data_IF_490092415307
#
_entry.id   IF_490092415307
#
_cell.length_a   1.000
_cell.length_b   1.000
_cell.length_c   1.000
_cell.angle_alpha   90.00
_cell.angle_beta   90.00
_cell.angle_gamma   90.00
#
_symmetry.space_group_name_H-M   'P 1'
#
loop_
_entity.id
_entity.type
_entity.pdbx_description
1 polymer ?
#
# COMPACT_ATOMS: atom_id res chain seq x y z
N UNK A 1 -2.00 33.64 -4.92
CA UNK A 1 -2.58 33.53 -5.97
C UNK A 1 -2.32 31.81 -7.10
N UNK A 2 -3.22 30.92 -7.43
CA UNK A 2 -2.53 29.64 -7.94
C UNK A 2 -3.32 30.28 -9.64
N UNK A 3 -2.72 29.19 -10.49
CA UNK A 3 -2.96 29.98 -11.86
C UNK A 3 -2.51 28.50 -12.93
N UNK A 4 -3.87 28.66 -13.69
CA UNK A 4 -3.39 27.30 -15.27
C UNK A 4 -3.65 28.50 -16.16
N UNK A 5 -3.04 29.31 -16.66
CA UNK A 5 -3.21 30.45 -17.81
C UNK A 5 -3.47 29.93 -18.68
N UNK A 6 -3.24 28.51 -19.43
CA UNK A 6 -3.82 28.31 -20.78
C UNK A 6 -5.42 27.42 -20.53
N UNK A 7 -5.34 27.10 -19.37
CA UNK A 7 -7.15 26.53 -19.20
C UNK A 7 -7.87 27.17 -18.58
N UNK A 8 -7.43 28.67 -18.41
CA UNK A 8 -8.38 29.69 -17.59
C UNK A 8 -8.76 29.53 -16.22
N UNK A 9 -7.95 28.75 -15.10
CA UNK A 9 -8.41 28.33 -14.43
C UNK A 9 -7.42 29.09 -13.10
N UNK A 10 -8.22 30.18 -12.08
CA UNK A 10 -7.66 30.84 -10.72
C UNK A 10 -8.15 30.20 -9.76
N UNK A 11 -7.39 29.88 -9.16
CA UNK A 11 -7.42 29.71 -7.51
C UNK A 11 -7.03 30.49 -6.58
N UNK A 12 -8.04 31.67 -5.53
CA UNK A 12 -7.08 31.89 -4.89
C UNK A 12 -7.30 30.76 -2.78
N UNK A 13 -6.29 30.78 -3.03
CA UNK A 13 -6.23 29.64 -1.76
C UNK A 13 -4.83 30.06 -0.96
N UNK A 14 -5.39 30.40 0.11
CA UNK A 14 -4.28 30.79 1.38
C UNK A 14 -3.68 29.56 1.59
N UNK A 15 -2.22 29.58 2.39
CA UNK A 15 -1.25 28.71 2.42
C UNK A 15 -2.04 28.41 4.15
N UNK A 16 -2.84 29.33 5.07
CA UNK A 16 -3.45 29.28 6.04
C UNK A 16 -4.67 28.89 5.83
N UNK A 17 -5.55 27.99 6.63
CA UNK A 17 -6.78 27.70 6.25
C UNK A 17 -6.91 28.58 7.34
N UNK A 18 -7.11 28.39 8.41
CA UNK A 18 -7.53 29.34 9.82
C UNK A 18 -6.71 29.49 10.99
N UNK A 19 -7.08 30.99 12.01
CA UNK A 19 -6.50 30.93 13.09
C UNK A 19 -6.72 30.67 14.20
N UNK A 20 -6.57 29.45 15.18
CA UNK A 20 -7.02 29.94 16.59
C UNK A 20 -6.34 30.77 17.71
N UNK A 21 -6.99 31.64 18.09
CA UNK A 21 -5.84 32.85 19.00
C UNK A 21 -5.33 33.13 17.79
N UNK A 22 -3.79 32.50 18.27
CA UNK A 22 -2.33 33.74 17.69
C UNK A 22 -1.54 31.57 16.73
N UNK A 23 -2.12 30.72 17.05
CA UNK A 23 -1.76 30.00 16.45
C UNK A 23 -2.53 29.21 14.67
N UNK A 24 -1.64 29.31 13.43
CA UNK A 24 -1.85 29.51 12.33
C UNK A 24 -2.20 27.98 12.08
N UNK A 25 -3.40 27.47 11.77
CA UNK A 25 -3.48 26.05 10.89
C UNK A 25 -3.47 26.11 9.60
N UNK A 26 -2.56 25.09 8.87
CA UNK A 26 -2.66 25.03 7.43
C UNK A 26 -2.97 24.10 6.94
N UNK A 27 -3.64 24.19 5.76
CA UNK A 27 -3.95 23.61 5.16
C UNK A 27 -3.36 22.20 4.65
N UNK A 28 -2.04 22.11 4.55
CA UNK A 28 -1.06 21.16 4.36
C UNK A 28 -1.50 19.79 5.39
N UNK A 29 -1.16 20.50 6.78
CA UNK A 29 -1.44 19.69 7.77
C UNK A 29 -3.24 19.16 8.52
N UNK A 30 -4.10 19.97 7.34
CA UNK A 30 -5.85 19.06 7.59
C UNK A 30 -5.58 18.74 6.43
N UNK A 31 -5.20 18.45 4.96
CA UNK A 31 -5.05 17.13 4.27
C UNK A 31 -4.41 16.21 4.51
N UNK A 32 -3.69 16.23 5.51
CA UNK A 32 -2.25 15.26 5.47
C UNK A 32 -3.45 14.25 6.90
N UNK A 33 -3.80 15.28 7.69
CA UNK A 33 -4.94 14.20 8.54
C UNK A 33 -6.21 13.66 8.13
N UNK A 34 -6.67 14.12 7.10
CA UNK A 34 -7.82 14.04 6.83
C UNK A 34 -7.54 12.61 5.64
N UNK A 35 -6.21 13.00 5.02
CA UNK A 35 -6.30 11.08 4.31
C UNK A 35 -5.50 10.50 5.26
N UNK A 36 -5.03 10.60 6.40
CA UNK A 36 -4.46 9.31 7.42
C UNK A 36 -6.01 9.17 7.98
N UNK A 37 -6.68 9.81 8.35
CA UNK A 37 -8.30 9.65 8.95
C UNK A 37 -8.90 8.56 8.20
N UNK A 38 -8.99 8.86 6.69
CA UNK A 38 -9.46 8.27 5.63
C UNK A 38 -8.59 6.77 5.00
N UNK A 39 -7.48 6.68 5.40
CA UNK A 39 -6.81 5.60 5.60
C UNK A 39 -7.52 4.63 6.58
N UNK A 40 -7.37 5.08 7.75
CA UNK A 40 -7.48 4.49 8.60
C UNK A 40 -9.01 4.14 9.00
N UNK A 41 -9.94 4.78 8.25
CA UNK A 41 -11.65 4.47 8.31
C UNK A 41 -11.93 3.00 6.99
N UNK A 42 -11.06 3.23 6.07
CA UNK A 42 -10.80 2.35 4.95
C UNK A 42 -10.38 1.26 5.46
N UNK A 43 -9.32 1.28 6.28
CA UNK A 43 -8.58 0.14 6.60
C UNK A 43 -9.50 -0.62 7.71
N UNK A 44 -9.89 -0.39 8.85
CA UNK A 44 -10.86 -0.69 9.79
C UNK A 44 -12.23 -1.51 9.05
N UNK A 45 -12.86 -0.71 8.44
CA UNK A 45 -13.90 -1.20 7.48
C UNK A 45 -13.41 -2.55 6.42
N UNK A 46 -12.22 -2.78 6.38
CA UNK A 46 -11.92 -3.75 5.60
C UNK A 46 -11.40 -4.56 5.76
N UNK A 47 -10.78 -4.74 7.15
CA UNK A 47 -10.02 -5.44 7.99
C UNK A 47 -10.64 -6.67 8.03
N UNK A 48 -11.91 -6.74 8.54
CA UNK A 48 -12.62 -8.21 8.77
C UNK A 48 -12.69 -9.34 7.61
N UNK A 49 -12.48 -8.63 6.28
CA UNK A 49 -12.59 -9.26 5.11
C UNK A 49 -11.14 -10.16 5.02
N UNK A 50 -9.94 -9.51 5.44
CA UNK A 50 -8.59 -9.94 5.71
C UNK A 50 -8.13 -11.01 7.39
N UNK A 51 -9.40 -11.15 8.03
CA UNK A 51 -9.48 -11.98 9.44
C UNK A 51 -8.44 -11.20 10.57
N UNK A 52 -8.46 -9.68 10.05
CA UNK A 52 -7.92 -8.56 11.26
C UNK A 52 -8.98 -7.77 11.89
N UNK A 53 -8.77 -8.04 13.37
CA UNK A 53 -9.70 -7.14 13.78
C UNK A 53 -9.22 -5.90 13.65
N UNK A 54 -10.76 -5.32 13.68
CA UNK A 54 -10.85 -3.71 13.27
C UNK A 54 -10.05 -2.84 14.35
N UNK A 55 -10.15 -3.66 15.55
CA UNK A 55 -9.12 -2.83 16.57
C UNK A 55 -7.79 -2.92 16.98
N UNK A 56 -7.39 -4.13 15.99
CA UNK A 56 -5.62 -4.17 15.90
C UNK A 56 -5.30 -3.04 14.90
N UNK A 57 -6.00 -2.83 14.06
CA UNK A 57 -6.20 -1.67 13.08
C UNK A 57 -5.46 -0.56 14.03
N UNK A 58 -6.59 0.12 14.62
CA UNK A 58 -6.43 1.43 15.39
C UNK A 58 -5.32 1.02 16.25
N UNK A 59 -5.11 -0.19 17.10
CA UNK A 59 -3.85 -0.53 18.29
C UNK A 59 -2.67 0.31 17.33
N UNK A 60 -2.70 -0.38 15.88
CA UNK A 60 -1.23 -0.68 15.08
C UNK A 60 -1.06 0.64 15.47
N UNK A 61 -1.57 1.48 14.52
CA UNK A 61 -2.09 3.32 14.18
C UNK A 61 -1.68 3.85 15.87
N UNK A 62 -2.21 3.60 16.25
CA UNK A 62 -1.83 4.15 17.82
C UNK A 62 -0.39 4.31 18.27
N UNK A 63 0.39 2.93 18.14
CA UNK A 63 1.64 2.88 17.98
C UNK A 63 2.73 3.47 17.52
N UNK A 64 2.23 2.82 15.96
CA UNK A 64 2.78 3.71 14.78
C UNK A 64 3.11 5.16 14.82
N UNK A 65 2.11 5.33 14.52
CA UNK A 65 2.22 7.80 14.89
C UNK A 65 2.97 8.15 15.42
N UNK A 66 2.98 7.89 17.00
CA UNK A 66 3.82 8.52 17.61
C UNK A 66 5.77 8.24 17.46
N UNK A 67 5.88 6.90 17.59
CA UNK A 67 6.34 6.54 16.69
C UNK A 67 7.75 7.14 15.70
N UNK A 68 6.35 6.79 14.70
CA UNK A 68 6.97 7.63 13.69
C UNK A 68 7.31 9.11 13.55
N UNK A 69 6.66 10.06 14.25
CA UNK A 69 6.52 11.42 14.82
C UNK A 69 8.39 11.11 15.52
N UNK A 70 8.25 10.61 16.18
CA UNK A 70 10.19 9.89 17.01
C UNK A 70 11.10 9.69 16.01
N UNK A 71 10.92 8.75 15.44
CA UNK A 71 11.89 8.64 14.11
C UNK A 71 12.17 9.56 13.35
N UNK A 72 11.32 10.51 12.67
CA UNK A 72 11.18 11.15 11.71
C UNK A 72 12.23 12.76 12.74
N UNK A 73 12.10 13.24 13.70
CA UNK A 73 12.77 13.93 14.14
C UNK A 73 14.12 13.37 14.30
N UNK A 74 13.77 12.38 15.07
CA UNK A 74 15.54 11.36 15.18
C UNK A 74 16.31 11.51 13.21
N UNK A 75 16.07 10.75 12.56
CA UNK A 75 16.81 10.80 11.36
C UNK A 75 16.62 12.37 11.09
N UNK A 76 16.24 13.48 11.82
CA UNK A 76 16.19 14.96 11.00
C UNK A 76 17.54 15.20 11.75
N UNK A 77 17.97 15.14 13.08
CA UNK A 77 18.66 15.67 14.05
C UNK A 77 19.98 14.86 13.52
N UNK A 78 20.03 13.91 13.36
CA UNK A 78 21.20 12.60 12.92
C UNK A 78 21.94 13.66 11.76
N UNK A 79 21.11 13.64 10.65
CA UNK A 79 21.64 14.15 9.76
C UNK A 79 21.85 15.69 9.30
N UNK A 80 21.47 16.67 10.78
CA UNK A 80 22.18 17.80 10.66
C UNK A 80 22.62 18.07 12.19
N UNK A 81 22.97 17.45 12.16
CA UNK A 81 23.95 16.98 13.52
C UNK A 81 24.42 18.52 14.11
N UNK A 82 25.27 19.33 13.32
CA UNK A 82 26.05 20.21 13.01
C UNK A 82 24.56 21.87 13.74
N UNK A 83 23.63 21.11 13.89
CA UNK A 83 22.69 22.40 14.28
C UNK A 83 22.45 22.32 15.34
N UNK A 84 22.47 20.81 15.81
CA UNK A 84 21.98 20.36 17.07
C UNK A 84 22.82 20.58 18.57
N UNK A 85 24.13 20.04 17.81
CA UNK A 85 25.17 19.86 19.17
C UNK A 85 25.28 21.13 19.89
N UNK A 86 25.20 21.96 20.03
CA UNK A 86 25.41 23.09 20.80
C UNK A 86 24.02 23.87 21.60
N UNK A 87 23.04 22.78 21.19
CA UNK A 87 21.25 23.29 21.83
C UNK A 87 20.69 21.95 21.80
N UNK A 88 21.27 20.78 22.70
CA UNK A 88 20.17 19.76 22.57
C UNK A 88 19.11 19.54 22.90
N UNK A 89 18.47 20.58 23.65
CA UNK A 89 16.50 20.80 23.97
C UNK A 89 16.40 21.24 22.44
N UNK A 90 16.96 22.10 21.67
CA UNK A 90 16.14 22.04 20.38
C UNK A 90 15.84 20.41 19.81
N UNK A 91 16.13 19.58 20.04
CA UNK A 91 16.00 18.26 19.35
C UNK A 91 14.61 18.02 19.70
N UNK A 92 13.92 18.65 20.60
CA UNK A 92 12.18 18.23 21.30
C UNK A 92 11.56 19.12 20.71
N UNK A 93 11.98 20.59 19.83
CA UNK A 93 11.08 21.86 19.40
C UNK A 93 10.70 21.14 17.96
N UNK A 94 9.78 20.18 17.75
CA UNK A 94 9.05 19.93 16.66
C UNK A 94 8.07 20.57 15.56
N UNK A 95 7.90 21.61 16.31
CA UNK A 95 7.04 23.31 15.65
C UNK A 95 8.10 23.91 14.66
N UNK A 96 9.21 23.92 15.01
CA UNK A 96 9.94 24.71 14.05
C UNK A 96 10.46 23.61 12.69
N UNK A 97 9.59 23.11 12.57
CA UNK A 97 9.78 22.08 11.39
C UNK A 97 10.87 20.88 11.84
N UNK A 98 11.21 20.52 10.59
CA UNK A 98 12.99 19.04 10.91
C UNK A 98 12.58 18.27 11.06
N UNK A 99 11.50 17.56 10.69
CA UNK A 99 10.62 16.16 10.51
C UNK A 99 11.37 15.18 8.93
N UNK A 100 11.78 14.25 8.77
CA UNK A 100 12.25 13.90 7.78
C UNK A 100 11.55 12.24 7.62
N UNK A 101 10.99 12.27 6.66
CA UNK A 101 9.84 10.75 6.15
C UNK A 101 10.32 9.87 6.30
N UNK A 102 11.64 9.42 6.00
CA UNK A 102 12.60 8.29 5.91
C UNK A 102 12.36 7.89 7.30
N UNK A 103 12.89 8.95 8.33
CA UNK A 103 12.39 8.22 9.64
C UNK A 103 11.16 8.08 10.07
N UNK A 104 10.42 8.43 9.95
CA UNK A 104 8.97 8.05 10.02
C UNK A 104 8.38 6.69 9.42
N UNK A 105 9.17 6.98 8.73
CA UNK A 105 8.90 5.44 7.44
C UNK A 105 9.76 4.38 8.42
N UNK A 106 10.91 4.50 9.01
CA UNK A 106 11.45 3.49 9.32
C UNK A 106 10.55 3.15 10.84
N UNK A 107 10.22 4.05 11.28
CA UNK A 107 9.64 3.78 12.85
C UNK A 107 8.51 3.07 12.39
N UNK A 108 7.77 3.61 11.56
CA UNK A 108 6.40 2.69 11.28
C UNK A 108 6.76 1.49 11.11
N UNK A 109 7.40 0.98 10.04
CA UNK A 109 7.67 -0.48 9.56
C UNK A 109 8.45 -1.31 10.82
N UNK A 110 9.36 -0.73 11.67
CA UNK A 110 9.70 -1.17 12.89
C UNK A 110 8.50 -1.61 13.68
N UNK A 111 7.44 -0.51 14.15
CA UNK A 111 6.41 -1.33 14.74
C UNK A 111 5.58 -1.83 13.90
N UNK A 112 5.25 -1.66 12.95
CA UNK A 112 4.41 -2.83 11.90
C UNK A 112 4.78 -4.30 12.15
N UNK A 113 5.95 -4.33 12.33
CA UNK A 113 6.73 -6.06 12.40
C UNK A 113 6.35 -6.28 13.99
N UNK A 114 7.03 -5.39 14.61
CA UNK A 114 7.02 -6.21 16.21
C UNK A 114 5.30 -6.37 16.75
N UNK A 115 4.36 -5.56 15.99
CA UNK A 115 3.01 -5.99 16.16
C UNK A 115 2.22 -6.92 15.57
N UNK A 116 2.76 -7.02 14.57
CA UNK A 116 2.37 -7.78 13.66
C UNK A 116 2.84 -9.46 14.69
N UNK A 117 4.20 -9.69 14.81
CA UNK A 117 4.43 -10.98 16.00
C UNK A 117 3.71 -10.51 16.84
N UNK A 118 3.39 -9.72 17.84
CA UNK A 118 2.54 -9.74 18.73
C UNK A 118 1.47 -10.47 18.91
N UNK A 119 0.31 -9.92 17.76
CA UNK A 119 -0.74 -9.96 17.87
C UNK A 119 -0.60 -11.72 17.08
N UNK A 120 0.39 -11.94 16.66
CA UNK A 120 0.52 -13.65 15.74
C UNK A 120 -0.17 -13.50 14.64
N UNK A 121 -0.27 -12.06 13.90
CA UNK A 121 -0.52 -11.68 12.01
C UNK A 121 0.83 -11.95 11.64
N UNK A 122 0.87 -12.74 10.38
CA UNK A 122 1.75 -12.56 9.16
C UNK A 122 2.45 -11.62 9.00
N UNK A 123 3.45 -10.95 9.07
CA UNK A 123 4.01 -9.31 8.42
C UNK A 123 3.62 -9.22 6.84
N UNK A 124 3.89 -10.62 6.17
CA UNK A 124 3.47 -9.83 4.92
C UNK A 124 1.84 -9.70 5.15
N UNK A 125 0.87 -10.69 5.43
CA UNK A 125 -0.20 -10.03 5.47
C UNK A 125 -0.89 -8.83 5.75
N UNK A 126 -0.25 -8.10 6.57
CA UNK A 126 -0.34 -6.36 7.64
C UNK A 126 0.37 -6.21 6.51
N UNK A 127 1.19 -6.07 6.16
CA UNK A 127 1.81 -5.01 5.30
C UNK A 127 0.53 -4.90 3.32
N UNK A 128 0.51 -5.92 2.82
CA UNK A 128 -0.49 -6.49 1.86
C UNK A 128 -1.48 -5.59 2.26
N UNK A 129 -1.91 -5.53 3.45
CA UNK A 129 -3.44 -5.08 3.96
C UNK A 129 -3.36 -3.24 4.08
N UNK A 130 -1.88 -2.78 4.69
CA UNK A 130 -2.00 -1.37 4.46
C UNK A 130 -1.68 -1.12 4.11
N UNK A 131 -0.80 -1.73 2.42
CA UNK A 131 -0.12 -0.59 1.55
C UNK A 131 -0.73 0.08 0.45
N UNK A 132 -2.27 -0.26 0.26
CA UNK A 132 -3.41 0.78 -0.37
C UNK A 132 -3.53 1.47 0.00
N UNK A 133 -3.65 1.39 1.32
CA UNK A 133 -4.44 2.79 1.88
C UNK A 133 -3.00 3.48 2.16
N UNK A 134 -2.24 3.68 2.46
CA UNK A 134 -0.60 3.72 2.47
C UNK A 134 -0.65 5.04 0.81
N UNK A 135 -0.68 4.39 -0.12
CA UNK A 135 -0.88 5.23 -1.19
C UNK A 135 -1.82 6.08 -1.75
N UNK A 136 -2.99 5.16 -1.06
CA UNK A 136 -4.43 6.51 -1.64
C UNK A 136 -3.80 8.06 -0.58
N UNK A 137 -3.30 7.60 0.82
CA UNK A 137 -2.84 8.73 1.57
C UNK A 137 -2.27 9.56 1.25
N UNK A 138 -1.11 9.10 0.44
CA UNK A 138 -0.21 9.97 -0.51
C UNK A 138 -0.58 10.82 -1.63
N UNK A 139 -1.70 9.68 -2.02
CA UNK A 139 -2.02 10.57 -3.46
C UNK A 139 -2.98 12.10 -2.94
N UNK A 140 -3.73 11.61 -1.92
CA UNK A 140 -4.63 13.07 -1.03
C UNK A 140 -3.16 14.20 -0.39
N UNK A 141 -2.47 13.86 0.08
CA UNK A 141 -1.35 14.08 0.48
C UNK A 141 -0.51 14.89 -0.08
N UNK A 142 -0.70 14.94 -1.48
CA UNK A 142 0.13 15.47 -2.58
C UNK A 142 -0.76 17.12 -3.18
N UNK A 143 -2.27 17.11 -2.48
CA UNK A 143 -2.79 17.86 -2.53
C UNK A 143 -2.50 19.35 -1.30
N UNK A 144 -1.58 18.97 -0.34
CA UNK A 144 -1.15 19.80 0.63
C UNK A 144 0.01 20.52 -0.37
N UNK A 145 0.99 20.02 -1.21
CA UNK A 145 2.12 20.98 -1.96
C UNK A 145 1.53 21.44 -2.88
N UNK A 146 0.05 21.50 -3.53
CA UNK A 146 -0.53 22.52 -4.49
C UNK A 146 -1.04 23.74 -3.63
N UNK A 147 -1.85 23.38 -2.65
CA UNK A 147 -2.22 24.54 -1.67
C UNK A 147 -0.82 25.62 -1.29
N UNK A 148 0.56 24.98 -1.17
CA UNK A 148 1.71 25.18 -0.68
C UNK A 148 2.74 25.87 -1.70
N UNK A 149 2.12 25.46 -3.03
CA UNK A 149 3.03 25.88 -4.03
C UNK A 149 4.40 25.35 -4.07
N UNK A 150 4.58 24.12 -4.03
CA UNK A 150 5.96 23.70 -3.65
C UNK A 150 5.73 22.44 -4.48
N UNK A 151 7.04 21.70 -4.52
CA UNK A 151 7.44 20.55 -5.03
C UNK A 151 7.21 20.36 -6.55
N UNK A 152 7.01 21.30 -7.04
CA UNK A 152 6.35 21.87 -8.48
C UNK A 152 7.81 20.96 -9.46
N UNK A 153 7.67 21.15 -10.68
CA UNK A 153 8.09 20.46 -11.05
C UNK A 153 9.13 21.73 -12.62
N UNK A 154 9.86 21.16 -13.84
CA UNK A 154 10.81 22.03 -14.31
C UNK A 154 9.48 22.99 -14.93
N UNK A 155 9.93 24.04 -15.72
CA UNK A 155 9.25 24.20 -16.59
C UNK A 155 8.56 24.19 -17.86
N UNK A 156 7.16 24.62 -18.73
CA UNK A 156 6.76 24.16 -19.08
C UNK A 156 5.64 24.69 -19.95
N UNK A 157 5.54 24.39 -21.39
CA UNK A 157 4.64 25.07 -21.91
C UNK A 157 3.34 24.20 -22.53
N UNK A 158 3.44 23.20 -21.81
CA UNK A 158 1.77 22.14 -21.92
C UNK A 158 0.89 23.19 -21.48
N UNK A 159 -0.81 23.04 -21.73
CA UNK A 159 -1.81 23.45 -21.46
C UNK A 159 -2.06 23.57 -19.84
N UNK A 160 -1.82 22.48 -19.59
CA UNK A 160 -1.94 22.33 -17.48
C UNK A 160 -0.81 22.72 -16.84
N UNK A 161 0.01 23.73 -17.35
CA UNK A 161 1.25 24.10 -16.95
C UNK A 161 0.42 24.94 -15.69
N UNK A 162 0.94 24.94 -14.84
CA UNK A 162 0.65 25.49 -12.98
C UNK A 162 1.52 26.61 -12.76
N UNK A 163 1.24 28.07 -12.37
CA UNK A 163 1.79 28.90 -11.70
C UNK A 163 1.28 29.30 -10.62
N UNK A 164 2.07 30.67 -9.93
CA UNK A 164 1.32 31.27 -8.50
C UNK A 164 2.63 32.04 -8.31
N UNK A 165 2.70 32.78 -6.89
CA UNK A 165 3.21 33.33 -6.26
C UNK A 165 4.49 33.26 -5.94
N UNK A 166 4.53 31.98 -5.26
CA UNK A 166 5.54 31.62 -4.45
C UNK A 166 5.86 30.55 -5.14
N UNK A 167 5.79 29.96 -6.24
CA UNK A 167 6.47 29.28 -7.55
C UNK A 167 7.46 30.09 -8.02
N UNK A 168 7.09 31.36 -8.72
CA UNK A 168 7.60 32.75 -9.55
C UNK A 168 8.55 32.92 -8.42
N UNK A 169 8.36 33.25 -6.99
CA UNK A 169 9.65 33.53 -5.82
C UNK A 169 10.59 32.48 -5.81
N UNK A 170 10.09 31.16 -5.83
CA UNK A 170 11.06 29.81 -5.87
C UNK A 170 12.22 29.93 -7.12
N UNK A 171 11.35 30.15 -8.48
CA UNK A 171 11.88 29.92 -9.16
C UNK A 171 12.77 31.17 -9.38
N UNK A 172 12.68 32.75 -9.41
CA UNK A 172 13.94 33.37 -9.49
C UNK A 172 14.78 33.48 -8.31
N UNK A 173 14.52 32.63 -7.02
CA UNK A 173 15.86 32.16 -6.16
C UNK A 173 16.32 31.29 -7.01
N UNK A 174 15.93 30.02 -7.70
CA UNK A 174 16.75 29.08 -8.34
C UNK A 174 17.12 29.34 -9.30
N UNK A 175 17.13 30.42 -10.02
CA UNK A 175 17.06 31.29 -11.37
C UNK A 175 18.75 32.01 -11.17
N UNK A 176 18.47 33.00 -9.48
CA UNK A 176 20.07 33.29 -9.20
C UNK A 176 21.09 32.12 -8.60
N UNK A 177 20.49 31.09 -8.37
CA UNK A 177 21.86 29.91 -8.02
C UNK A 177 22.23 29.69 -9.44
N UNK A 178 21.79 30.38 -10.88
CA UNK A 178 22.28 29.68 -12.14
C UNK A 178 21.55 28.55 -12.32
N UNK A 179 20.33 27.91 -11.81
CA UNK A 179 19.37 26.98 -12.85
C UNK A 179 18.78 27.57 -13.96
N UNK A 180 18.98 26.84 -15.24
CA UNK A 180 17.93 27.41 -16.33
C UNK A 180 17.14 26.91 -15.89
N UNK A 181 16.10 28.10 -14.95
CA UNK A 181 14.63 28.16 -15.07
C UNK A 181 14.09 29.82 -15.21
N UNK A 182 12.53 30.16 -15.96
CA UNK A 182 12.14 31.18 -16.08
C UNK A 182 11.12 31.51 -15.09
N UNK A 183 11.06 32.70 -14.10
CA UNK A 183 10.14 32.72 -13.20
C UNK A 183 8.43 32.64 -13.83
N UNK A 184 8.80 33.57 -15.03
CA UNK A 184 7.34 33.91 -15.81
C UNK A 184 6.52 32.84 -16.30
N UNK A 185 7.61 31.60 -16.74
CA UNK A 185 6.94 30.57 -17.45
C UNK A 185 6.31 29.53 -16.26
N UNK A 186 5.21 28.74 -16.65
CA UNK A 186 4.42 27.82 -16.10
C UNK A 186 5.56 26.73 -15.72
N UNK A 187 4.87 25.81 -14.22
CA UNK A 187 5.70 25.04 -14.11
C UNK A 187 4.74 23.83 -14.33
N UNK A 188 5.40 22.31 -14.58
CA UNK A 188 4.66 20.99 -14.26
C UNK A 188 3.99 20.29 -12.97
N UNK A 189 2.95 20.48 -13.06
CA UNK A 189 2.25 20.07 -11.51
C UNK A 189 2.06 19.03 -11.07
N UNK A 190 3.33 18.47 -10.87
CA UNK A 190 4.08 17.54 -10.31
C UNK A 190 3.22 16.89 -9.12
N UNK A 191 2.72 17.69 -8.29
CA UNK A 191 1.56 17.35 -6.87
C UNK A 191 0.18 16.57 -8.01
N UNK A 192 -0.08 16.71 -9.08
CA UNK A 192 -1.00 16.16 -9.70
C UNK A 192 -0.70 15.08 -10.63
N UNK A 193 0.22 14.63 -10.89
CA UNK A 193 0.60 13.90 -11.78
C UNK A 193 0.88 12.64 -10.35
N UNK A 194 1.57 13.14 -9.37
CA UNK A 194 2.13 12.27 -8.38
C UNK A 194 0.99 11.62 -7.43
N UNK A 195 -0.12 12.50 -7.30
CA UNK A 195 -1.88 12.65 -7.61
C UNK A 195 -2.36 11.26 -8.26
N UNK A 196 -2.57 11.46 -9.48
CA UNK A 196 -3.22 10.76 -10.06
C UNK A 196 -2.00 9.20 -10.25
N UNK A 197 -0.79 9.08 -10.21
CA UNK A 197 -0.45 7.44 -10.51
C UNK A 197 -0.82 7.42 -9.25
N UNK A 198 -0.68 7.75 -7.96
CA UNK A 198 -0.75 7.02 -6.37
C UNK A 198 -2.37 6.67 -6.39
N UNK A 199 -3.23 7.21 -6.74
CA UNK A 199 -4.81 7.27 -6.82
C UNK A 199 -5.38 5.81 -8.02
N UNK A 200 -3.83 5.72 -9.12
CA UNK A 200 -4.23 4.47 -10.56
C UNK A 200 -3.19 3.53 -9.63
N UNK A 201 -2.49 3.51 -8.80
CA UNK A 201 -1.97 2.78 -8.31
C UNK A 201 -2.56 1.62 -6.68
N UNK A 202 -3.54 2.85 -6.09
CA UNK A 202 -4.59 2.36 -4.91
C UNK A 202 -5.53 1.67 -5.76
N UNK A 203 -5.71 1.85 -6.96
CA UNK A 203 -6.86 1.46 -7.45
C UNK A 203 -6.84 -0.27 -8.27
N UNK A 204 -5.45 -0.42 -8.67
CA UNK A 204 -4.43 -1.11 -9.06
C UNK A 204 -4.68 -2.22 -8.04
N UNK A 205 -4.52 -1.78 -6.85
CA UNK A 205 -3.87 -2.88 -5.71
C UNK A 205 -4.99 -3.26 -5.22
N UNK A 206 -5.65 -2.56 -5.28
CA UNK A 206 -7.20 -3.11 -4.39
C UNK A 206 -7.57 -4.02 -5.73
N UNK A 207 -7.68 -3.76 -6.70
CA UNK A 207 -8.28 -4.90 -7.84
C UNK A 207 -7.06 -6.31 -7.46
N UNK A 208 -5.92 -5.91 -7.87
CA UNK A 208 -4.98 -7.10 -7.59
C UNK A 208 -4.97 -7.65 -6.20
N UNK A 209 -5.04 -7.00 -5.13
CA UNK A 209 -5.22 -7.99 -3.90
C UNK A 209 -6.55 -8.96 -3.92
N UNK A 210 -7.53 -9.22 -4.46
CA UNK A 210 -8.16 -10.27 -4.46
C UNK A 210 -7.84 -11.49 -5.41
N UNK A 211 -6.49 -10.95 -6.03
CA UNK A 211 -6.36 -12.46 -7.18
C UNK A 211 -4.85 -12.73 -6.61
N UNK A 212 -4.16 -12.40 -5.59
CA UNK A 212 -2.85 -12.28 -5.09
C UNK A 212 -2.67 -14.03 -4.55
N UNK A 213 -1.97 -14.91 -5.18
CA UNK A 213 -1.58 -16.15 -4.61
C UNK A 213 -0.68 -16.32 -3.20
N UNK A 214 0.24 -15.35 -3.15
CA UNK A 214 0.93 -15.22 -2.04
C UNK A 214 0.79 -13.95 -1.05
N UNK A 215 1.25 -13.85 0.19
CA UNK A 215 1.48 -12.82 1.11
C UNK A 215 2.58 -11.91 0.58
N UNK A 216 2.73 -10.94 0.59
CA UNK A 216 3.21 -9.66 -0.04
C UNK A 216 3.43 -9.19 -1.58
N UNK A 217 2.73 -10.00 -1.96
CA UNK A 217 2.82 -9.41 -3.54
C UNK A 217 2.13 -8.27 -3.61
N UNK A 218 0.69 -7.96 -3.20
CA UNK A 218 0.44 -6.34 -3.05
C UNK A 218 1.41 -5.44 -3.05
N UNK A 219 2.07 -5.61 -1.56
CA UNK A 219 3.62 -5.17 -1.06
C UNK A 219 4.59 -4.83 -2.32
N UNK A 220 5.19 -5.98 -2.93
CA UNK A 220 6.15 -5.73 -3.94
C UNK A 220 5.39 -5.09 -5.39
N UNK A 221 4.19 -5.23 -5.71
CA UNK A 221 4.00 -4.41 -6.77
C UNK A 221 3.13 -3.14 -6.43
N UNK A 222 3.26 -2.59 -5.40
CA UNK A 222 3.40 -1.07 -4.85
C UNK A 222 4.65 -0.63 -4.90
N UNK A 223 5.26 -1.48 -4.65
CA UNK A 223 6.97 -0.79 -4.52
C UNK A 223 7.68 -0.57 -6.14
N UNK A 224 7.08 -1.70 -6.82
CA UNK A 224 7.84 -1.49 -8.01
C UNK A 224 6.82 -0.62 -8.88
N UNK A 225 5.74 -0.18 -8.51
CA UNK A 225 4.78 0.71 -9.16
C UNK A 225 5.04 2.26 -8.86
N UNK A 226 5.42 2.64 -8.00
CA UNK A 226 5.46 3.63 -7.05
C UNK A 226 6.99 3.88 -7.16
N UNK A 227 7.85 2.44 -7.55
CA UNK A 227 9.32 2.89 -7.49
C UNK A 227 9.57 3.75 -8.62
N UNK A 228 8.81 3.02 -10.02
CA UNK A 228 8.78 3.89 -11.11
C UNK A 228 8.28 5.15 -11.57
N UNK A 229 7.00 4.67 -10.93
CA UNK A 229 5.98 6.33 -11.25
C UNK A 229 7.41 7.47 -10.71
N UNK A 230 7.33 7.09 -9.21
CA UNK A 230 8.68 8.24 -8.48
C UNK A 230 9.58 8.67 -9.42
N UNK A 231 10.81 7.58 -10.30
CA UNK A 231 11.53 7.44 -10.92
C UNK A 231 11.50 8.96 -12.12
N UNK A 232 10.73 8.72 -12.61
CA UNK A 232 9.50 9.09 -13.57
C UNK A 232 9.22 10.93 -13.26
N UNK A 233 8.76 11.14 -11.78
CA UNK A 233 8.30 12.08 -11.49
C UNK A 233 9.44 13.03 -11.08
N UNK A 234 10.45 12.16 -10.41
CA UNK A 234 11.55 13.06 -9.84
C UNK A 234 12.75 13.76 -10.85
N UNK A 235 12.97 12.72 -12.28
CA UNK A 235 13.03 13.56 -13.65
C UNK A 235 12.44 14.96 -13.64
N UNK A 236 11.19 15.09 -13.48
CA UNK A 236 10.47 16.65 -13.52
C UNK A 236 11.01 17.78 -12.67
N UNK A 237 11.47 16.92 -11.73
CA UNK A 237 11.46 18.20 -10.30
C UNK A 237 12.57 19.38 -10.47
N UNK A 238 12.61 20.09 -9.65
CA UNK A 238 13.69 21.12 -9.71
C UNK A 238 14.44 21.08 -8.28
N UNK A 239 13.43 20.20 -7.39
CA UNK A 239 14.45 20.20 -6.26
C UNK A 239 14.58 19.03 -4.94
N UNK A 240 15.12 18.66 -6.47
CA UNK A 240 15.59 17.06 -5.87
C UNK A 240 17.26 17.03 -5.24
N UNK A 241 16.61 16.12 -4.00
CA UNK A 241 17.81 15.41 -3.03
C UNK A 241 19.26 15.43 -4.20
N UNK A 242 20.01 15.59 -4.56
CA UNK A 242 21.90 15.17 -5.21
C UNK A 242 22.35 14.46 -4.46
N UNK A 243 22.99 13.83 -5.23
CA UNK A 243 24.30 12.88 -4.61
C UNK A 243 25.12 12.48 -5.73
N UNK A 244 25.65 14.19 -5.98
CA UNK A 244 26.41 13.99 -7.19
C UNK A 244 26.07 14.98 -8.17
N UNK A 245 25.92 13.74 -9.58
CA UNK A 245 24.88 14.48 -10.63
C UNK A 245 23.76 13.34 -10.60
N UNK A 246 23.37 12.45 -9.77
CA UNK A 246 22.51 11.57 -9.47
C UNK A 246 21.30 11.76 -8.66
N UNK A 247 20.06 11.94 -8.86
CA UNK A 247 18.65 12.57 -8.03
C UNK A 247 18.79 11.13 -7.23
N UNK A 248 18.47 11.00 -5.45
CA UNK A 248 19.05 10.22 -4.96
C UNK A 248 17.59 9.52 -5.05
N UNK A 249 16.42 10.19 -5.08
CA UNK A 249 14.85 9.47 -4.87
C UNK A 249 14.44 8.59 -6.28
N UNK A 250 15.07 8.93 -7.80
CA UNK A 250 15.56 8.08 -8.72
C UNK A 250 16.34 6.84 -8.60
N UNK A 251 17.55 7.04 -7.90
CA UNK A 251 18.33 6.14 -7.75
C UNK A 251 17.37 4.80 -6.88
N UNK A 252 17.14 5.51 -5.69
CA UNK A 252 16.16 4.44 -4.79
C UNK A 252 14.91 3.83 -5.67
N UNK A 253 14.29 4.59 -6.33
CA UNK A 253 13.42 4.18 -6.98
C UNK A 253 13.51 3.23 -7.85
N UNK A 254 14.72 2.98 -8.92
CA UNK A 254 15.22 1.81 -9.23
C UNK A 254 15.79 1.13 -8.98
N UNK A 255 16.04 0.81 -8.18
CA UNK A 255 16.69 0.10 -7.31
C UNK A 255 15.91 -0.76 -6.47
N UNK A 256 14.44 -0.11 -5.85
CA UNK A 256 13.28 -0.74 -5.61
C UNK A 256 12.60 -0.98 -6.23
N UNK A 257 12.37 -0.88 -7.76
CA UNK A 257 11.60 -1.42 -8.61
C UNK A 257 12.75 -2.74 -9.44
N UNK A 258 13.68 -2.78 -9.49
CA UNK A 258 14.53 -3.77 -9.75
C UNK A 258 14.37 -5.02 -8.67
N UNK A 259 14.69 -4.43 -7.35
CA UNK A 259 14.79 -5.73 -6.60
C UNK A 259 13.75 -6.28 -6.42
N UNK A 260 12.53 -5.04 -6.19
CA UNK A 260 11.15 -6.23 -5.83
C UNK A 260 10.41 -6.93 -6.80
N UNK A 261 10.97 -6.43 -8.26
CA UNK A 261 10.36 -7.69 -9.85
C UNK A 261 11.15 -8.93 -9.62
N UNK A 262 12.85 -8.89 -9.04
CA UNK A 262 13.36 -10.24 -8.71
C UNK A 262 12.28 -10.53 -7.71
N UNK A 263 12.18 -10.31 -6.48
CA UNK A 263 11.50 -10.97 -4.89
C UNK A 263 10.32 -11.36 -6.01
N UNK A 264 9.44 -10.63 -7.07
CA UNK A 264 8.04 -11.07 -7.14
C UNK A 264 8.09 -11.91 -7.80
N UNK A 265 9.33 -12.19 -8.67
CA UNK A 265 9.45 -13.25 -10.38
C UNK A 265 9.93 -14.60 -9.21
N UNK A 266 11.26 -14.37 -8.46
CA UNK A 266 11.73 -15.65 -7.67
C UNK A 266 10.61 -16.16 -6.79
N UNK A 267 9.43 -15.32 -5.92
CA UNK A 267 8.65 -16.25 -5.15
C UNK A 267 7.37 -16.79 -5.67
N UNK A 268 7.00 -16.03 -7.09
CA UNK A 268 5.85 -16.54 -7.64
C UNK A 268 6.43 -18.03 -8.33
N UNK A 269 7.93 -18.26 -9.06
CA UNK A 269 8.22 -19.20 -9.89
C UNK A 269 8.16 -20.56 -8.90
N UNK A 270 8.80 -20.00 -7.08
CA UNK A 270 9.36 -21.20 -6.29
C UNK A 270 7.87 -21.74 -6.05
N UNK A 271 6.66 -20.94 -5.66
CA UNK A 271 5.16 -21.33 -5.92
C UNK A 271 4.69 -21.91 -6.37
N UNK A 272 4.82 -21.51 -8.01
CA UNK A 272 4.56 -22.75 -9.24
C UNK A 272 5.09 -24.17 -8.99
N UNK A 273 6.49 -23.89 -9.14
CA UNK A 273 7.34 -25.25 -8.48
C UNK A 273 6.94 -25.94 -6.84
N UNK A 274 6.42 -25.92 -6.27
CA UNK A 274 5.96 -26.50 -5.38
C UNK A 274 4.68 -27.06 -5.52
N UNK A 275 3.75 -26.31 -6.05
CA UNK A 275 1.90 -26.76 -7.11
C UNK A 275 2.26 -27.94 -7.40
N UNK A 276 3.32 -27.85 -8.66
CA UNK A 276 3.57 -28.80 -9.67
C UNK A 276 4.43 -29.89 -8.68
N UNK A 277 5.25 -29.98 -7.77
CA UNK A 277 5.93 -30.84 -6.85
C UNK A 277 4.25 -31.94 -6.14
N UNK A 278 3.73 -30.42 -5.64
CA UNK A 278 2.64 -31.69 -4.74
C UNK A 278 1.15 -32.35 -5.46
N UNK A 279 1.32 -31.40 -7.22
CA UNK A 279 0.25 -32.27 -8.03
C UNK A 279 0.90 -33.79 -7.85
N UNK A 280 2.59 -33.67 -8.48
CA UNK A 280 3.32 -35.06 -8.78
C UNK A 280 3.21 -36.00 -7.88
N UNK A 281 3.38 -35.63 -6.62
CA UNK A 281 3.10 -36.27 -5.25
C UNK A 281 2.12 -36.68 -5.44
N UNK A 282 0.75 -36.10 -5.16
CA UNK A 282 -0.65 -36.71 -5.27
C UNK A 282 -0.87 -37.95 -5.98
N UNK A 283 -0.17 -37.63 -7.84
CA UNK A 283 -0.66 -38.24 -8.65
C UNK A 283 0.17 -39.67 -8.63
N UNK A 284 0.71 -39.47 -7.47
CA UNK A 284 2.15 -41.19 -7.52
C UNK A 284 1.32 -42.13 -6.72
N UNK A 285 1.75 -43.23 -7.00
CA UNK A 285 0.81 -44.39 -6.67
C UNK A 285 1.06 -44.25 -4.80
N UNK A 286 2.20 -43.54 -4.00
CA UNK A 286 2.10 -43.18 -2.57
C UNK A 286 1.07 -42.34 -2.09
N UNK A 287 0.83 -41.30 -2.97
CA UNK A 287 -0.12 -40.69 -2.84
C UNK A 287 -1.96 -40.82 -2.99
N UNK A 288 -1.92 -42.04 -3.65
CA UNK A 288 -3.13 -42.94 -3.93
C UNK A 288 -3.57 -43.58 -2.95
N UNK A 289 -2.00 -44.30 -1.82
CA UNK A 289 -2.12 -44.94 -1.12
C UNK A 289 -2.48 -43.93 0.09
N UNK A 290 -1.97 -42.89 0.65
CA UNK A 290 -2.50 -42.12 1.64
C UNK A 290 -3.61 -41.05 1.11
N UNK A 291 -4.19 -41.28 0.23
CA UNK A 291 -5.91 -40.80 0.07
C UNK A 291 -6.49 -42.44 0.48
N UNK A 292 -6.29 -43.70 0.20
CA UNK A 292 -6.95 -44.63 0.51
C UNK A 292 -6.91 -44.53 2.15
N UNK A 293 -5.98 -44.61 3.25
CA UNK A 293 -5.69 -44.14 4.33
C UNK A 293 -6.37 -43.01 4.77
N UNK A 294 -6.48 -42.15 4.23
CA UNK A 294 -7.29 -40.92 4.71
C UNK A 294 -8.87 -41.03 4.84
N UNK A 295 -9.10 -42.27 3.99
CA UNK A 295 -10.66 -42.25 3.34
C UNK A 295 -10.60 -43.07 4.74
N UNK A 296 -10.30 -44.26 4.68
CA UNK A 296 -10.24 -45.66 5.99
C UNK A 296 -10.70 -44.44 6.75
N UNK A 297 -9.88 -43.58 7.39
CA UNK A 297 -9.75 -43.15 8.94
C UNK A 297 -10.98 -42.38 8.91
N UNK A 298 -11.69 -42.02 7.75
CA UNK A 298 -12.49 -40.93 7.92
C UNK A 298 -13.85 -41.65 8.14
N UNK A 299 -14.16 -42.94 7.26
CA UNK A 299 -15.05 -44.17 7.76
C UNK A 299 -15.10 -44.50 9.39
N UNK A 300 -13.13 -44.83 9.60
CA UNK A 300 -12.97 -45.28 10.95
C UNK A 300 -13.93 -43.99 12.12
N UNK A 301 -13.52 -43.07 12.17
CA UNK A 301 -14.19 -41.85 12.73
C UNK A 301 -15.68 -41.75 12.80
N UNK A 302 -16.46 -42.19 11.63
CA UNK A 302 -17.95 -41.91 11.25
C UNK A 302 -18.06 -43.21 11.93
N UNK A 303 -17.90 -44.25 11.61
CA UNK A 303 -18.28 -45.29 12.92
C UNK A 303 -18.16 -45.74 14.04
N UNK A 304 -16.86 -45.06 14.41
CA UNK A 304 -16.42 -44.64 16.00
C UNK A 304 -17.51 -43.52 16.61
N UNK A 305 -17.69 -42.74 16.07
CA UNK A 305 -19.22 -41.71 16.38
C UNK A 305 -20.58 -42.35 16.56
N UNK A 306 -20.78 -43.37 15.86
CA UNK A 306 -21.73 -44.01 15.78
C UNK A 306 -21.87 -45.49 16.78
N UNK A 307 -20.77 -45.61 17.16
CA UNK A 307 -20.56 -46.94 18.41
C UNK A 307 -21.35 -46.57 19.49
N UNK A 308 -21.42 -45.14 19.98
CA UNK A 308 -21.48 -44.60 21.42
C UNK A 308 -22.54 -44.28 21.50
N UNK A 309 -23.67 -43.90 20.69
CA UNK A 309 -25.04 -43.37 20.45
C UNK A 309 -26.16 -44.41 19.40
N UNK A 310 -26.99 -45.05 19.91
CA UNK A 310 -28.14 -45.80 19.79
C UNK A 310 -28.88 -45.41 19.01
N UNK A 311 -28.94 -44.28 18.97
CA UNK A 311 -30.13 -43.46 18.20
C UNK A 311 -29.31 -43.10 16.69
N UNK A 312 -27.71 -43.33 16.28
CA UNK A 312 -27.53 -43.01 14.95
C UNK A 312 -27.56 -44.16 14.25
N UNK A 313 -27.69 -45.50 14.15
CA UNK A 313 -28.28 -46.56 13.46
C UNK A 313 -29.45 -46.52 12.81
N UNK A 314 -30.02 -46.07 13.12
CA UNK A 314 -31.54 -45.71 12.09
C UNK A 314 -31.36 -44.47 11.41
N UNK A 315 -30.48 -43.82 11.56
CA UNK A 315 -30.00 -42.67 10.23
C UNK A 315 -29.80 -43.12 9.41
N UNK A 316 -28.85 -44.13 9.65
CA UNK A 316 -27.37 -44.66 8.33
C UNK A 316 -28.40 -45.66 7.36
N UNK A 317 -29.02 -46.75 8.13
CA UNK A 317 -29.75 -47.53 7.23
C UNK A 317 -30.94 -46.66 6.31
N UNK A 318 -31.35 -45.15 6.61
CA UNK A 318 -31.75 -45.00 6.04
C UNK A 318 -31.76 -44.03 5.25
N UNK A 319 -30.32 -43.74 4.82
CA UNK A 319 -29.36 -42.93 4.08
C UNK A 319 -28.80 -43.83 3.17
N UNK A 320 -28.71 -45.43 3.41
CA UNK A 320 -28.31 -45.98 2.41
C UNK A 320 -29.75 -46.51 1.16
N UNK A 321 -30.49 -46.39 2.15
CA UNK A 321 -31.82 -46.87 1.25
C UNK A 321 -32.13 -45.90 0.33
N UNK A 322 -31.99 -44.39 0.60
CA UNK A 322 -32.23 -43.31 -0.24
C UNK A 322 -31.22 -42.83 -1.07
N UNK A 323 -29.97 -43.97 -0.90
CA UNK A 323 -28.98 -43.68 -2.13
C UNK A 323 -28.81 -44.37 -2.95
N UNK A 324 -29.72 -45.77 -2.91
CA UNK A 324 -29.90 -46.51 -4.29
C UNK A 324 -31.09 -45.93 -5.26
N UNK A 325 -31.86 -45.55 -4.43
CA UNK A 325 -33.04 -44.95 -5.15
C UNK A 325 -33.07 -43.57 -6.15
N UNK A 326 -31.38 -42.84 -5.86
CA UNK A 326 -31.07 -41.80 -6.83
C UNK A 326 -30.12 -42.26 -7.45
N UNK A 327 -29.44 -43.13 -7.49
CA UNK A 327 -28.64 -43.63 -8.15
C UNK A 327 -29.52 -44.04 -9.95
N UNK A 328 -30.73 -44.68 -9.18
CA UNK A 328 -31.17 -45.07 -10.89
C UNK A 328 -32.43 -44.23 -11.13
N UNK A 329 -32.28 -42.99 -10.93
CA UNK A 329 -32.99 -41.97 -11.70
C UNK A 329 -32.09 -41.08 -12.28
N UNK A 330 -31.15 -40.82 -11.77
CA UNK A 330 -30.22 -40.20 -12.96
C UNK A 330 -29.53 -40.67 -14.19
N UNK A 331 -28.95 -42.31 -14.33
CA UNK A 331 -29.00 -42.94 -15.54
C UNK A 331 -29.81 -43.04 -16.27
N UNK A 332 -31.30 -43.17 -15.74
CA UNK A 332 -32.20 -42.73 -17.53
C UNK A 332 -32.42 -41.71 -17.82
N UNK A 333 -31.83 -40.30 -17.08
CA UNK A 333 -32.43 -39.01 -17.52
C UNK A 333 -30.94 -38.89 -18.65
N UNK A 334 -29.67 -39.60 -18.52
CA UNK A 334 -28.58 -38.99 -18.98
C UNK A 334 -28.40 -39.99 -20.60
N UNK A 335 -29.62 -41.41 -20.85
CA UNK A 335 -29.81 -41.70 -21.90
C UNK A 335 -30.85 -41.09 -22.84
N UNK A 336 -31.72 -40.42 -22.24
CA UNK A 336 -32.52 -39.96 -23.54
C UNK A 336 -31.84 -38.21 -24.14
N UNK A 337 -30.96 -37.58 -23.22
CA UNK A 337 -30.33 -36.30 -24.58
C UNK A 337 -29.53 -36.66 -25.22
N UNK A 338 -28.58 -37.83 -25.11
CA UNK A 338 -27.51 -38.11 -26.71
C UNK A 338 -28.29 -39.04 -27.90
N UNK A 339 -29.43 -38.60 -27.91
CA UNK A 339 -30.14 -39.52 -29.41
C UNK A 339 -30.54 -38.75 -30.27
N UNK A 340 -30.30 -36.92 -29.91
CA UNK A 340 -30.94 -36.38 -30.88
C UNK A 340 -29.77 -35.05 -31.02
N UNK A 341 -28.88 -35.37 -31.04
CA UNK A 341 -27.82 -34.04 -32.01
C UNK A 341 -26.52 -34.62 -32.60
#
# INVERSE_FOLDING_TARGET
MIEFPRLGLEFEISREAFKIFTLPIYWYGIIIAFAFILAVILGMRSSKKFGIEPESIVDLVLFAAPVAIVFARLYYVVFNWGEFKDDLLSVFNTRQGGLAIYGGVIGAVIVAYFFARHKKIGVLKLIDFGVPYLVLAQGIGRWGNFVNQEAFGVNTRLPWGMTGDSIREQLAFLQMKGMAVTPDLPVHPTFLYESLMDIGIFLFLIWYRKRKKLEGEVFFLYMILYGIGRAFIEGLRTDSLMLGSLRVSQLLGFLFAISFVIAFVLRRRKFNLSLEEAEQAGSSRYGEILRELEENEKEQDEEGICADDPDCQDIIEDEEDAGEDFMHEEDASFKEENKDK
#
